data_IF_082363839479
#
_entry.id   IF_082363839479
#
_cell.length_a   1.000
_cell.length_b   1.000
_cell.length_c   1.000
_cell.angle_alpha   90.00
_cell.angle_beta   90.00
_cell.angle_gamma   90.00
#
_symmetry.space_group_name_H-M   'P 1'
#
loop_
_entity.id
_entity.type
_entity.pdbx_description
1 polymer ?
#
# COMPACT_ATOMS: atom_id res chain seq x y z
N UNK A 1 -14.02 12.56 -27.39
CA UNK A 1 -12.96 11.54 -26.68
C UNK A 1 -13.74 11.36 -25.25
N UNK A 2 -13.93 10.02 -24.98
CA UNK A 2 -14.60 9.93 -24.06
C UNK A 2 -14.44 10.13 -22.71
N UNK A 3 -14.63 10.53 -21.99
CA UNK A 3 -14.27 10.78 -20.61
C UNK A 3 -14.15 10.05 -20.16
N UNK A 4 -12.98 9.07 -19.98
CA UNK A 4 -12.74 8.30 -19.26
C UNK A 4 -12.58 8.73 -17.25
N UNK A 5 -13.91 8.24 -16.83
CA UNK A 5 -14.08 8.55 -15.73
C UNK A 5 -12.39 8.09 -14.81
N UNK A 6 -12.03 8.89 -14.56
CA UNK A 6 -11.10 8.75 -13.22
C UNK A 6 -11.51 7.14 -12.25
N UNK A 7 -10.28 6.53 -12.38
CA UNK A 7 -10.93 5.52 -11.12
C UNK A 7 -11.06 6.17 -9.97
N UNK A 8 -12.50 5.64 -9.60
CA UNK A 8 -13.05 6.09 -8.44
C UNK A 8 -12.70 4.63 -7.01
N UNK A 9 -12.16 5.26 -6.19
CA UNK A 9 -12.49 4.40 -5.04
C UNK A 9 -13.62 4.22 -4.25
N UNK A 10 -14.59 3.91 -4.01
CA UNK A 10 -16.24 3.88 -3.32
C UNK A 10 -15.26 4.60 -1.93
N UNK A 11 -16.24 5.50 -1.24
CA UNK A 11 -16.23 6.05 -0.24
C UNK A 11 -16.05 4.89 0.88
N UNK A 12 -17.09 3.99 1.45
CA UNK A 12 -16.83 2.55 1.50
C UNK A 12 -15.54 1.72 1.71
N UNK A 13 -14.99 1.89 0.57
CA UNK A 13 -13.69 0.92 0.25
C UNK A 13 -12.39 2.34 0.78
N UNK A 14 -12.35 3.47 1.04
CA UNK A 14 -11.44 4.33 1.60
C UNK A 14 -11.87 4.47 3.01
N UNK A 15 -13.10 4.03 4.10
CA UNK A 15 -13.19 4.12 5.26
C UNK A 15 -12.85 2.74 5.46
N UNK A 16 -13.16 1.52 4.91
CA UNK A 16 -12.98 0.27 4.94
C UNK A 16 -10.99 0.08 4.93
N UNK A 17 -10.42 0.71 4.04
CA UNK A 17 -9.27 0.45 4.09
C UNK A 17 -8.09 1.52 5.19
N UNK A 18 -8.84 2.84 5.30
CA UNK A 18 -8.43 3.58 6.40
C UNK A 18 -8.40 3.13 7.70
N UNK A 19 -9.82 2.00 8.07
CA UNK A 19 -9.95 1.54 9.27
C UNK A 19 -8.72 0.21 9.34
N UNK A 20 -8.87 -0.28 8.57
CA UNK A 20 -7.97 -1.82 8.28
C UNK A 20 -6.49 -0.72 9.03
N UNK A 21 -5.76 -0.16 8.32
CA UNK A 21 -4.60 0.99 8.73
C UNK A 21 -4.62 0.97 10.29
N UNK A 22 -5.82 1.69 10.85
CA UNK A 22 -6.09 2.44 11.88
C UNK A 22 -6.09 1.29 12.98
N UNK A 23 -5.80 0.24 12.45
CA UNK A 23 -6.10 -1.45 13.36
C UNK A 23 -4.54 -2.18 13.36
N UNK A 24 -3.98 -1.43 12.26
CA UNK A 24 -1.89 -2.10 12.13
C UNK A 24 -0.96 -1.42 12.41
N UNK A 25 -1.13 0.07 12.51
CA UNK A 25 -0.38 0.95 12.50
C UNK A 25 -0.48 1.26 14.59
N UNK A 26 0.59 1.40 15.34
CA UNK A 26 0.37 1.79 16.49
C UNK A 26 -0.73 3.05 16.94
N UNK A 27 -0.93 2.90 18.36
CA UNK A 27 -2.35 3.77 18.76
C UNK A 27 -1.93 4.61 18.95
N UNK A 28 -0.36 5.71 18.85
CA UNK A 28 -0.24 6.96 18.61
C UNK A 28 0.04 7.42 17.15
N UNK A 29 0.44 6.53 16.45
CA UNK A 29 0.36 6.99 14.60
C UNK A 29 -0.84 7.26 13.87
N UNK A 30 -2.03 6.99 14.78
CA UNK A 30 -3.20 7.03 13.91
C UNK A 30 -3.60 8.06 13.58
N UNK A 31 -3.52 9.00 14.00
CA UNK A 31 -3.79 10.35 13.87
C UNK A 31 -2.72 11.30 12.39
N UNK A 32 -1.92 10.44 12.20
CA UNK A 32 -0.93 10.39 11.04
C UNK A 32 -1.58 9.79 9.74
N UNK A 33 -2.62 9.16 10.09
CA UNK A 33 -3.63 8.83 8.88
C UNK A 33 -4.19 9.77 8.05
N UNK A 34 -3.94 10.43 6.86
CA UNK A 34 -4.40 11.04 6.29
C UNK A 34 -5.28 10.64 5.04
N UNK A 35 -5.40 11.03 3.64
CA UNK A 35 -6.47 10.68 2.63
C UNK A 35 -6.22 9.68 2.12
N UNK A 36 -7.52 8.94 1.69
CA UNK A 36 -6.92 7.51 0.85
C UNK A 36 -7.66 7.91 -0.51
N UNK A 37 -6.68 7.68 -1.49
CA UNK A 37 -6.86 8.55 -3.14
C UNK A 37 -6.53 7.48 -4.01
N UNK A 38 -6.83 7.38 -4.83
CA UNK A 38 -6.86 6.99 -6.14
C UNK A 38 -5.82 8.15 -6.92
N UNK A 39 -4.93 7.76 -7.51
CA UNK A 39 -3.78 8.69 -8.04
C UNK A 39 -2.33 7.78 -9.49
N UNK A 40 -2.66 8.61 -10.25
CA UNK A 40 -1.61 8.02 -11.89
C UNK A 40 -0.46 8.26 -10.91
N UNK A 41 0.39 7.65 -11.34
CA UNK A 41 2.10 7.78 -11.74
C UNK A 41 2.59 6.97 -12.62
N UNK A 42 3.30 7.13 -13.52
CA UNK A 42 4.26 6.82 -14.43
C UNK A 42 2.95 5.65 -15.41
N UNK A 43 1.57 6.36 -15.71
CA UNK A 43 0.77 6.03 -16.61
C UNK A 43 0.06 4.62 -16.07
N UNK A 44 0.40 4.68 -14.43
CA UNK A 44 -0.23 3.65 -13.50
C UNK A 44 -1.30 3.71 -12.64
N UNK A 45 -2.29 3.52 -12.56
CA UNK A 45 -3.57 3.67 -11.34
C UNK A 45 -3.27 2.88 -10.34
N UNK A 46 -2.61 4.03 -8.87
CA UNK A 46 -2.35 2.99 -7.70
C UNK A 46 -3.78 3.61 -6.51
N UNK A 47 -4.04 2.80 -5.52
CA UNK A 47 -3.96 3.35 -4.06
C UNK A 47 -2.95 3.69 -3.44
N UNK A 48 -3.36 4.89 -2.84
CA UNK A 48 -2.53 5.74 -2.05
C UNK A 48 -3.49 6.47 -0.53
N UNK A 49 -2.28 6.21 0.15
CA UNK A 49 -2.59 6.72 1.33
C UNK A 49 -1.75 7.68 2.33
N UNK A 50 -2.30 8.87 2.37
CA UNK A 50 -1.25 9.75 2.73
C UNK A 50 -0.84 9.29 4.63
N UNK A 51 0.83 9.19 4.95
CA UNK A 51 0.64 8.52 6.44
C UNK A 51 2.18 9.78 6.57
N UNK A 52 1.55 10.25 7.70
CA UNK A 52 2.81 10.89 8.61
C UNK A 52 2.82 12.31 7.49
N UNK A 53 2.09 12.58 6.45
CA UNK A 53 2.45 13.16 5.77
C UNK A 53 2.84 13.26 4.12
N UNK A 54 3.67 11.69 4.17
CA UNK A 54 3.79 11.20 2.81
C UNK A 54 2.99 10.23 1.93
N UNK A 55 3.41 10.17 0.56
CA UNK A 55 2.71 9.05 -0.19
C UNK A 55 2.59 7.83 -0.20
N UNK A 56 1.89 6.61 0.89
CA UNK A 56 2.24 5.57 0.97
C UNK A 56 1.53 4.70 -0.44
N UNK A 57 2.02 3.94 -1.15
CA UNK A 57 1.41 2.99 -1.92
C UNK A 57 1.04 1.77 -1.70
N UNK A 58 -0.65 1.47 -1.59
CA UNK A 58 -0.67 0.09 -1.49
C UNK A 58 -0.90 -0.68 -2.45
N UNK A 59 -1.50 -0.90 -3.68
CA UNK A 59 -1.44 -2.01 -4.99
C UNK A 59 -2.32 -1.16 -5.66
N UNK A 60 -2.71 -2.09 -7.11
CA UNK A 60 -3.52 -1.33 -7.94
C UNK A 60 -5.64 -1.76 -7.70
N UNK A 61 -5.50 -2.58 -6.62
CA UNK A 61 -6.99 -3.23 -6.34
C UNK A 61 -6.98 -2.76 -5.04
N UNK A 62 -8.35 -2.85 -4.44
CA UNK A 62 -8.77 -2.16 -2.99
C UNK A 62 -8.30 -3.91 -2.26
N UNK A 63 -8.92 -5.26 -3.11
CA UNK A 63 -8.00 -6.33 -2.16
C UNK A 63 -6.38 -6.03 -2.02
N UNK A 64 -5.95 -5.80 -2.91
CA UNK A 64 -3.99 -5.70 -2.63
C UNK A 64 -4.09 -4.64 -1.63
N UNK A 65 -4.97 -3.41 -1.58
CA UNK A 65 -4.21 -2.37 -0.45
C UNK A 65 -5.10 -2.69 0.63
N UNK A 66 -5.90 -3.83 1.01
CA UNK A 66 -6.46 -4.10 2.14
C UNK A 66 -5.39 -5.25 3.03
N UNK A 67 -5.06 -5.57 1.91
CA UNK A 67 -3.76 -6.76 2.54
C UNK A 67 -2.58 -5.81 2.83
N UNK A 68 -2.50 -4.74 2.25
CA UNK A 68 -1.19 -4.09 2.50
C UNK A 68 -0.92 -3.40 3.86
N UNK A 69 -2.70 -2.69 4.23
CA UNK A 69 -2.83 -2.38 5.04
C UNK A 69 -2.58 -3.30 6.15
N UNK A 70 -3.11 -4.76 6.13
CA UNK A 70 -3.01 -5.85 7.22
C UNK A 70 -2.11 -6.22 7.29
N UNK A 71 -1.05 -6.19 6.55
CA UNK A 71 0.63 -6.57 6.88
C UNK A 71 1.37 -5.71 6.78
N UNK A 72 0.97 -4.38 7.04
CA UNK A 72 1.62 -2.91 6.80
C UNK A 72 2.98 -3.02 6.31
N UNK A 73 2.86 -3.56 4.65
CA UNK A 73 4.18 -4.03 3.76
C UNK A 73 3.47 -2.72 3.01
N UNK A 74 3.47 -1.47 3.29
CA UNK A 74 3.30 -0.57 2.27
C UNK A 74 4.38 0.44 1.70
N UNK A 75 4.37 1.16 0.25
CA UNK A 75 5.61 1.65 -0.08
C UNK A 75 5.65 3.22 -0.38
N UNK A 76 6.73 3.79 0.62
CA UNK A 76 6.93 5.16 0.76
C UNK A 76 7.81 5.22 -0.56
N UNK A 77 7.68 6.25 -1.49
CA UNK A 77 8.81 6.51 -2.44
C UNK A 77 9.76 7.79 -2.21
N UNK A 78 9.55 8.49 -0.91
CA UNK A 78 10.56 9.42 -0.38
C UNK A 78 11.28 8.20 0.35
N UNK A 79 10.99 7.03 0.33
CA UNK A 79 11.95 5.74 1.22
C UNK A 79 12.71 5.17 0.41
N UNK A 80 12.11 4.88 -0.64
CA UNK A 80 12.56 3.64 -1.46
C UNK A 80 13.13 4.36 -2.70
N UNK A 81 13.84 3.28 -3.66
CA UNK A 81 14.18 3.91 -5.07
C UNK A 81 12.83 3.84 -5.71
N UNK A 82 12.85 4.48 -6.98
CA UNK A 82 11.84 4.60 -7.91
C UNK A 82 11.16 3.28 -8.24
N UNK A 83 10.07 3.12 -7.81
CA UNK A 83 9.28 2.10 -7.96
C UNK A 83 9.46 1.19 -9.55
N UNK A 84 10.04 0.06 -9.55
CA UNK A 84 10.41 -0.51 -10.47
C UNK A 84 8.82 -1.42 -10.85
N UNK A 85 8.41 -1.54 -12.31
CA UNK A 85 7.32 -2.60 -13.17
C UNK A 85 7.14 -3.62 -11.87
N UNK A 86 8.21 -4.35 -11.57
CA UNK A 86 7.29 -5.67 -10.26
C UNK A 86 7.16 -4.97 -9.45
N UNK A 87 7.58 -3.73 -8.52
CA UNK A 87 6.83 -3.31 -7.50
C UNK A 87 5.67 -3.12 -7.39
N UNK A 88 4.61 -2.38 -8.82
CA UNK A 88 3.27 -2.19 -8.68
C UNK A 88 2.68 -3.30 -9.06
N UNK A 89 3.32 -4.47 -8.89
CA UNK A 89 2.12 -5.29 -9.39
C UNK A 89 2.37 -6.71 -8.57
N UNK A 90 3.53 -6.43 -7.60
CA UNK A 90 4.32 -6.83 -6.33
C UNK A 90 2.67 -7.37 -5.32
N UNK A 91 2.27 -6.16 -5.07
CA UNK A 91 0.93 -6.06 -3.83
C UNK A 91 -0.24 -7.28 -4.17
N UNK A 92 -0.75 -6.77 -5.88
CA UNK A 92 -1.75 -7.98 -6.58
C UNK A 92 -1.40 -9.07 -6.90
N UNK A 93 0.29 -9.45 -6.62
CA UNK A 93 0.69 -10.77 -7.07
C UNK A 93 0.42 -12.03 -5.42
N UNK A 94 0.62 -11.22 -4.29
CA UNK A 94 0.06 -11.85 -3.27
C UNK A 94 -0.50 -12.29 -2.87
N UNK A 95 -1.87 -11.12 -3.45
CA UNK A 95 -3.46 -11.41 -3.31
C UNK A 95 -3.69 -12.48 -3.84
N UNK A 96 -3.41 -12.80 -5.52
CA UNK A 96 -3.44 -14.00 -5.89
C UNK A 96 -3.17 -15.28 -5.27
N UNK A 97 -1.69 -15.40 -4.29
CA UNK A 97 -1.51 -16.20 -3.48
C UNK A 97 -2.18 -16.76 -2.02
N UNK A 98 -2.89 -15.19 -2.00
CA UNK A 98 -3.72 -15.57 -0.60
C UNK A 98 -2.48 -15.74 0.87
N UNK A 99 -3.20 -16.52 1.95
CA UNK A 99 -2.24 -17.11 3.08
C UNK A 99 -1.59 -17.64 2.74
N UNK A 100 -0.71 -18.12 1.72
CA UNK A 100 0.30 -18.97 1.18
C UNK A 100 1.38 -17.88 0.74
N UNK A 101 0.68 -16.61 0.67
CA UNK A 101 1.72 -15.77 -0.54
C UNK A 101 3.56 -15.62 0.43
N UNK A 102 3.45 -15.49 1.22
CA UNK A 102 4.68 -15.72 1.79
C UNK A 102 5.62 -16.57 1.21
N UNK A 103 4.82 -17.94 1.71
CA UNK A 103 5.75 -19.45 0.60
C UNK A 103 5.83 -19.71 -0.18
N UNK A 104 5.09 -18.69 -1.18
CA UNK A 104 5.33 -18.54 -2.58
C UNK A 104 6.18 -17.43 -3.27
N UNK A 105 6.80 -17.06 -2.60
CA UNK A 105 7.33 -15.52 -3.27
C UNK A 105 8.66 -15.97 -3.08
N UNK A 106 9.69 -15.48 -3.86
CA UNK A 106 11.19 -15.16 -4.17
C UNK A 106 11.77 -14.52 -2.69
N UNK A 107 12.89 -15.28 -2.18
CA UNK A 107 13.16 -15.07 -0.50
C UNK A 107 13.82 -13.36 -0.84
N UNK A 108 14.59 -12.65 -2.48
CA UNK A 108 14.41 -11.37 -2.41
C UNK A 108 13.08 -10.31 -1.53
N UNK A 109 12.63 -10.78 -2.68
CA UNK A 109 10.80 -9.59 -2.69
C UNK A 109 10.21 -9.91 -0.91
N UNK A 110 10.61 -11.35 -0.59
CA UNK A 110 10.02 -11.21 1.01
C UNK A 110 10.67 -10.62 1.95
N UNK A 111 12.37 -10.44 1.53
CA UNK A 111 13.10 -9.71 2.21
C UNK A 111 13.16 -7.97 2.48
N UNK A 112 12.61 -7.82 1.30
CA UNK A 112 12.50 -6.40 1.09
C UNK A 112 10.78 -5.86 1.83
N UNK A 113 9.62 -6.77 1.76
CA UNK A 113 8.71 -6.74 2.04
C UNK A 113 9.20 -6.88 4.22
N UNK A 114 9.86 -7.62 4.36
CA UNK A 114 10.19 -7.73 5.78
C UNK A 114 11.03 -6.25 6.64
N UNK A 115 11.36 -5.65 5.75
CA UNK A 115 12.25 -4.45 5.70
C UNK A 115 11.29 -3.45 5.77
N UNK A 116 10.64 -3.29 4.35
CA UNK A 116 9.36 -1.81 4.66
C UNK A 116 9.14 -1.77 5.85
N UNK A 117 8.15 -3.61 6.21
CA UNK A 117 7.14 -4.17 7.26
C UNK A 117 7.91 -3.05 8.76
N UNK A 118 9.41 -3.42 8.77
CA UNK A 118 9.87 -3.18 10.01
C UNK A 118 10.62 -1.80 9.91
N UNK A 119 10.72 -0.79 8.90
CA UNK A 119 11.01 0.76 8.71
C UNK A 119 9.44 1.49 9.12
N UNK A 120 8.28 0.60 8.44
CA UNK A 120 6.86 1.33 8.35
C UNK A 120 6.43 1.69 9.51
N UNK A 121 6.59 1.02 11.04
CA UNK A 121 6.72 0.57 12.41
C UNK A 121 8.21 1.29 13.26
N UNK A 122 8.77 1.65 12.80
CA UNK A 122 10.06 2.48 13.52
C UNK A 122 10.26 4.34 12.63
N UNK A 123 8.93 5.12 13.02
CA UNK A 123 9.75 6.80 12.72
C UNK A 123 11.21 7.05 13.29
N UNK A 124 11.88 7.13 12.27
CA UNK A 124 13.40 7.38 12.89
C UNK A 124 13.24 8.33 13.96
N UNK A 125 13.91 8.13 14.99
CA UNK A 125 13.78 8.89 16.25
C UNK A 125 13.93 10.38 15.34
#
# INVERSE_FOLDING_TARGET
MKSMGKPMLSERDRAGLKQAIQTTVLPEYVHKIGEVRMKWVADRAGIWVEIAGEDAYFGQTIEAAMMTAQECDWIFLSKHPPMLDDDWTWFDERVAHGESWQDRVVPMKRQESRERVATNYCPGE
#
